data_IF_593691760702
#
_entry.id   IF_593691760702
#
_cell.length_a   1.000
_cell.length_b   1.000
_cell.length_c   1.000
_cell.angle_alpha   90.00
_cell.angle_beta   90.00
_cell.angle_gamma   90.00
#
_symmetry.space_group_name_H-M   'P 1'
#
loop_
_entity.id
_entity.type
_entity.pdbx_description
1 polymer ?
#
# COMPACT_ATOMS: atom_id res chain seq x y z
N UNK A 1 6.68 -39.69 -44.02
CA UNK A 1 7.06 -38.52 -43.74
C UNK A 1 7.20 -37.38 -44.66
N UNK A 2 5.71 -36.34 -44.67
CA UNK A 2 5.61 -35.44 -46.22
C UNK A 2 5.35 -34.28 -45.19
N UNK A 3 6.21 -33.32 -45.46
CA UNK A 3 5.98 -31.82 -44.96
C UNK A 3 5.16 -31.14 -45.42
N UNK A 4 3.71 -30.38 -44.88
CA UNK A 4 3.13 -29.11 -45.22
C UNK A 4 3.57 -28.16 -45.87
N UNK A 5 3.23 -27.40 -46.47
CA UNK A 5 3.65 -26.05 -46.86
C UNK A 5 3.08 -24.73 -45.94
N UNK A 6 4.28 -24.04 -45.59
CA UNK A 6 3.99 -22.77 -44.21
C UNK A 6 3.29 -21.95 -45.52
N UNK A 7 2.14 -21.28 -45.26
CA UNK A 7 2.38 -20.06 -45.84
C UNK A 7 2.41 -18.70 -44.84
N UNK A 8 3.19 -18.14 -45.34
CA UNK A 8 3.95 -16.88 -44.84
C UNK A 8 2.51 -15.64 -45.14
N UNK A 9 2.03 -15.00 -44.52
CA UNK A 9 1.15 -13.99 -44.26
C UNK A 9 2.02 -12.57 -43.93
N UNK A 10 2.45 -11.55 -44.95
CA UNK A 10 3.26 -10.37 -44.92
C UNK A 10 1.84 -9.53 -44.18
N UNK A 11 2.92 -8.61 -42.89
CA UNK A 11 2.11 -7.68 -41.92
C UNK A 11 1.69 -6.58 -43.23
N UNK A 12 0.45 -5.67 -42.70
CA UNK A 12 0.31 -4.29 -43.54
C UNK A 12 0.75 -3.51 -43.30
N UNK A 13 1.31 -2.43 -43.82
CA UNK A 13 2.11 -1.28 -43.64
C UNK A 13 1.35 -0.33 -43.01
N UNK A 14 1.93 0.70 -42.44
CA UNK A 14 1.14 1.71 -41.98
C UNK A 14 1.37 3.14 -43.03
N UNK A 15 -0.16 3.48 -42.57
CA UNK A 15 -0.08 4.51 -43.45
C UNK A 15 0.40 6.22 -42.85
N UNK A 16 0.70 7.06 -43.60
CA UNK A 16 1.40 7.99 -43.07
C UNK A 16 0.55 9.46 -42.42
N UNK A 17 0.49 10.14 -41.16
CA UNK A 17 0.24 11.27 -41.06
C UNK A 17 -0.48 11.96 -41.11
N UNK A 18 -1.59 12.62 -41.26
CA UNK A 18 -2.75 13.33 -41.22
C UNK A 18 -2.32 14.97 -40.20
N UNK A 19 -1.62 15.82 -41.07
CA UNK A 19 -1.30 16.95 -39.65
C UNK A 19 -2.17 17.62 -39.46
N UNK A 20 -2.65 17.56 -38.74
CA UNK A 20 -4.08 18.60 -38.27
C UNK A 20 -3.23 20.07 -37.57
N UNK A 21 -3.84 21.58 -38.62
CA UNK A 21 -3.73 22.41 -38.54
C UNK A 21 -4.62 22.73 -37.26
N UNK A 22 -4.12 24.06 -36.79
CA UNK A 22 -5.11 24.97 -35.64
C UNK A 22 -6.14 25.46 -35.97
N UNK A 23 -6.79 26.05 -35.28
CA UNK A 23 -7.80 27.33 -35.36
C UNK A 23 -8.07 27.51 -33.41
N UNK A 24 -8.34 29.20 -33.72
CA UNK A 24 -8.44 29.84 -32.67
C UNK A 24 -9.75 30.45 -32.72
N UNK A 25 -10.36 30.57 -31.49
CA UNK A 25 -11.55 31.43 -31.28
C UNK A 25 -12.55 31.30 -31.69
N UNK A 26 -14.17 31.68 -30.75
CA UNK A 26 -14.51 32.63 -30.80
C UNK A 26 -16.03 32.46 -30.12
N UNK A 27 -16.51 33.20 -29.18
CA UNK A 27 -18.14 33.36 -28.68
C UNK A 27 -18.99 33.37 -29.78
N UNK A 28 -20.16 33.02 -29.56
CA UNK A 28 -21.33 33.66 -29.18
C UNK A 28 -22.76 32.87 -29.55
N UNK A 29 -23.26 33.30 -29.19
CA UNK A 29 -25.29 33.14 -28.79
C UNK A 29 -25.88 32.33 -29.55
N UNK A 30 -27.30 31.49 -28.86
CA UNK A 30 -28.53 31.57 -29.32
C UNK A 30 -28.97 31.46 -30.47
N UNK A 31 -29.46 30.37 -30.97
CA UNK A 31 -30.67 30.23 -31.60
C UNK A 31 -31.38 28.53 -32.05
N UNK A 32 -32.34 28.27 -32.15
CA UNK A 32 -33.51 27.13 -32.47
C UNK A 32 -33.65 27.35 -33.73
N UNK A 33 -33.08 26.31 -34.66
CA UNK A 33 -33.55 25.89 -36.27
C UNK A 33 -34.49 24.94 -36.30
N UNK A 34 -35.69 24.88 -36.33
CA UNK A 34 -36.54 23.60 -37.59
C UNK A 34 -35.79 23.43 -38.33
N UNK A 35 -35.96 21.92 -38.27
CA UNK A 35 -35.33 21.26 -40.08
C UNK A 35 -36.63 20.66 -40.29
N UNK A 36 -37.25 20.36 -41.11
CA UNK A 36 -37.98 20.08 -41.85
C UNK A 36 -37.79 18.91 -42.27
N UNK A 37 -38.67 17.72 -42.25
CA UNK A 37 -38.36 16.22 -42.52
C UNK A 37 -38.99 16.20 -44.52
N UNK A 38 -38.12 15.31 -44.77
CA UNK A 38 -38.69 14.62 -46.26
C UNK A 38 -39.81 13.90 -45.91
N UNK A 39 -40.79 13.56 -46.24
CA UNK A 39 -41.53 12.48 -46.75
C UNK A 39 -41.41 12.09 -48.07
N UNK A 40 -40.66 10.77 -48.10
CA UNK A 40 -41.27 10.15 -49.42
C UNK A 40 -40.07 9.16 -50.06
N UNK A 41 -39.60 7.81 -49.81
CA UNK A 41 -39.32 6.91 -50.58
C UNK A 41 -39.71 5.69 -50.30
N UNK A 42 -40.77 5.08 -50.41
CA UNK A 42 -41.62 3.35 -49.76
C UNK A 42 -41.14 3.11 -51.17
N UNK A 43 -40.04 2.01 -51.76
CA UNK A 43 -39.33 1.34 -52.37
C UNK A 43 -39.11 -0.21 -51.78
N UNK A 44 -39.85 -0.99 -52.40
CA UNK A 44 -39.49 -2.49 -52.28
C UNK A 44 -38.37 -3.50 -51.95
N UNK A 45 -37.86 -3.78 -51.03
CA UNK A 45 -36.89 -4.75 -50.80
C UNK A 45 -37.42 -5.73 -50.46
N UNK A 46 -37.81 -6.77 -50.92
CA UNK A 46 -38.55 -7.98 -50.43
C UNK A 46 -37.54 -8.52 -50.55
N UNK A 47 -37.26 -10.11 -49.58
CA UNK A 47 -36.75 -11.02 -49.12
C UNK A 47 -35.30 -11.23 -49.60
N UNK A 48 -34.69 -10.28 -48.07
CA UNK A 48 -32.91 -11.05 -47.35
C UNK A 48 -33.56 -11.52 -46.27
N UNK A 49 -34.28 -11.90 -45.36
CA UNK A 49 -33.70 -12.55 -43.96
C UNK A 49 -32.67 -12.84 -43.69
N UNK A 50 -31.96 -12.05 -43.79
CA UNK A 50 -30.33 -12.52 -42.99
C UNK A 50 -30.99 -12.32 -41.48
N UNK A 51 -30.73 -13.43 -40.91
CA UNK A 51 -30.21 -13.56 -39.59
C UNK A 51 -28.98 -12.97 -39.29
N UNK A 52 -29.72 -11.60 -38.77
CA UNK A 52 -28.37 -10.97 -37.74
C UNK A 52 -28.99 -11.13 -36.49
N UNK A 53 -27.99 -12.91 -36.35
CA UNK A 53 -27.86 -13.32 -34.78
C UNK A 53 -27.19 -11.93 -34.34
N UNK A 54 -28.10 -11.10 -33.36
CA UNK A 54 -27.69 -9.70 -32.90
C UNK A 54 -26.45 -10.60 -31.53
N UNK A 55 -25.05 -10.20 -31.86
CA UNK A 55 -24.07 -10.85 -30.92
C UNK A 55 -24.58 -9.60 -29.98
N UNK A 56 -25.10 -9.80 -29.09
CA UNK A 56 -25.17 -8.69 -28.02
C UNK A 56 -24.11 -9.56 -27.42
N UNK A 57 -22.87 -8.72 -27.08
CA UNK A 57 -21.60 -9.39 -26.24
C UNK A 57 -21.89 -9.31 -25.05
N UNK A 58 -21.48 -10.65 -24.07
CA UNK A 58 -22.07 -11.06 -23.54
C UNK A 58 -21.57 -10.25 -22.08
N UNK A 59 -22.62 -9.60 -21.25
CA UNK A 59 -21.83 -8.58 -20.49
C UNK A 59 -21.34 -9.48 -19.28
N UNK A 60 -20.21 -8.51 -18.94
CA UNK A 60 -18.84 -8.83 -19.01
C UNK A 60 -19.36 -9.07 -17.58
N UNK A 61 -19.17 -9.99 -16.51
CA UNK A 61 -19.52 -10.10 -15.17
C UNK A 61 -17.41 -9.40 -14.38
N UNK A 62 -17.81 -8.50 -14.04
CA UNK A 62 -16.11 -8.25 -13.01
C UNK A 62 -16.20 -9.04 -11.92
N UNK A 63 -15.39 -9.69 -11.78
CA UNK A 63 -14.95 -10.88 -11.17
C UNK A 63 -13.99 -9.63 -10.22
N UNK A 64 -13.70 -10.02 -8.52
CA UNK A 64 -12.62 -9.95 -7.60
C UNK A 64 -11.29 -10.22 -7.91
N UNK A 65 -10.35 -9.70 -7.94
CA UNK A 65 -9.17 -10.13 -7.98
C UNK A 65 -8.72 -11.29 -6.58
N UNK A 66 -9.64 -11.69 -5.57
CA UNK A 66 -9.63 -13.02 -4.77
C UNK A 66 -10.26 -13.95 -5.29
N UNK A 67 -10.58 -14.13 -6.40
CA UNK A 67 -11.03 -15.30 -7.16
C UNK A 67 -9.84 -15.74 -7.92
N UNK A 68 -8.65 -14.51 -8.81
CA UNK A 68 -7.49 -15.37 -9.38
C UNK A 68 -6.76 -16.08 -8.40
N UNK A 69 -6.14 -17.30 -8.90
CA UNK A 69 -4.94 -18.15 -8.24
C UNK A 69 -3.36 -17.37 -8.23
N UNK A 70 -3.23 -16.88 -7.32
CA UNK A 70 -1.40 -16.06 -7.55
C UNK A 70 -0.58 -17.00 -7.95
N UNK A 71 0.66 -16.52 -8.94
CA UNK A 71 1.57 -17.38 -9.23
C UNK A 71 2.23 -17.88 -7.95
N UNK A 72 3.02 -18.81 -8.07
CA UNK A 72 4.19 -19.05 -7.24
C UNK A 72 4.60 -18.21 -6.68
N UNK A 73 5.37 -18.00 -5.93
CA UNK A 73 5.36 -16.95 -4.59
C UNK A 73 5.16 -15.72 -5.02
N UNK A 74 3.85 -15.29 -4.98
CA UNK A 74 3.29 -14.11 -5.36
C UNK A 74 2.23 -14.37 -3.94
N UNK A 75 1.51 -13.36 -3.52
CA UNK A 75 0.04 -13.51 -2.90
C UNK A 75 -1.16 -12.31 -3.27
N UNK A 76 -2.36 -12.50 -3.34
CA UNK A 76 -3.25 -11.39 -3.38
C UNK A 76 -2.61 -10.37 -2.95
N UNK A 77 -3.32 -8.97 -3.63
CA UNK A 77 -2.93 -7.75 -2.39
C UNK A 77 -4.23 -7.69 -1.75
N UNK A 78 -3.86 -6.49 -0.57
CA UNK A 78 -4.91 -6.47 0.68
C UNK A 78 -6.01 -6.03 0.21
N UNK A 79 -6.60 -5.28 -0.94
CA UNK A 79 -7.49 -5.09 -1.72
C UNK A 79 -8.20 -5.56 -2.69
N UNK A 80 -7.78 -7.11 -2.79
CA UNK A 80 -8.03 -8.23 -3.70
C UNK A 80 -9.71 -8.52 -4.19
N UNK A 81 -10.55 -8.50 -2.81
CA UNK A 81 -11.90 -8.54 -3.21
C UNK A 81 -12.51 -7.11 -3.60
N UNK A 82 -11.51 -6.15 -3.57
CA UNK A 82 -12.18 -4.90 -4.07
C UNK A 82 -11.68 -4.52 -5.83
N UNK A 83 -11.15 -4.86 -5.83
CA UNK A 83 -10.22 -4.89 -6.79
C UNK A 83 -10.92 -5.58 -7.84
N UNK A 84 -11.26 -5.29 -9.26
CA UNK A 84 -12.00 -5.94 -10.15
C UNK A 84 -10.69 -6.29 -11.38
N UNK A 85 -11.20 -7.42 -11.85
CA UNK A 85 -9.91 -7.76 -13.18
C UNK A 85 -10.36 -6.98 -14.35
N UNK A 86 -9.22 -6.92 -15.34
CA UNK A 86 -9.45 -5.79 -16.08
C UNK A 86 -10.69 -5.99 -17.04
N UNK A 87 -10.70 -7.42 -17.35
CA UNK A 87 -11.26 -8.11 -18.88
C UNK A 87 -12.72 -9.07 -18.18
N UNK A 88 -12.98 -8.35 -17.08
CA UNK A 88 -14.32 -9.24 -16.10
C UNK A 88 -14.01 -10.58 -15.54
N UNK A 89 -12.75 -11.56 -16.04
CA UNK A 89 -11.92 -12.48 -16.02
C UNK A 89 -11.14 -12.18 -15.35
N UNK A 90 -10.44 -13.06 -14.33
CA UNK A 90 -8.71 -12.67 -13.86
C UNK A 90 -8.18 -13.84 -14.42
N UNK A 91 -7.17 -13.03 -15.29
CA UNK A 91 -6.41 -14.12 -16.21
C UNK A 91 -5.04 -13.57 -15.86
N UNK A 92 -3.76 -13.93 -16.96
CA UNK A 92 -2.37 -13.90 -16.33
C UNK A 92 -2.09 -12.55 -16.63
N UNK A 93 -2.96 -12.17 -17.44
CA UNK A 93 -2.58 -10.84 -17.54
C UNK A 93 -2.81 -9.33 -16.35
N UNK A 94 -4.05 -10.19 -15.21
CA UNK A 94 -4.28 -9.26 -14.48
C UNK A 94 -2.73 -9.90 -13.01
N UNK A 95 -2.29 -11.07 -13.04
CA UNK A 95 -1.27 -11.39 -12.23
C UNK A 95 -0.60 -9.96 -11.54
N UNK A 96 -0.17 -8.63 -11.95
CA UNK A 96 0.04 -7.41 -11.48
C UNK A 96 -0.85 -6.74 -10.79
N UNK A 97 -1.73 -6.56 -11.17
CA UNK A 97 -3.25 -5.98 -11.03
C UNK A 97 -3.80 -6.44 -9.56
N UNK A 98 -3.89 -8.11 -9.32
CA UNK A 98 -4.59 -8.59 -8.31
C UNK A 98 -3.28 -9.31 -7.53
N UNK A 99 -2.20 -9.32 -7.89
CA UNK A 99 -0.75 -10.33 -6.76
C UNK A 99 0.08 -9.59 -6.67
N UNK A 100 0.88 -10.07 -5.61
CA UNK A 100 2.00 -9.09 -5.53
C UNK A 100 3.19 -9.79 -5.14
N UNK A 101 4.50 -10.22 -5.68
CA UNK A 101 5.75 -10.44 -5.85
C UNK A 101 6.16 -10.71 -4.25
N UNK A 102 6.69 -11.58 -3.75
CA UNK A 102 7.42 -11.78 -2.84
C UNK A 102 6.68 -12.01 -1.06
N UNK A 103 7.22 -12.09 -0.53
CA UNK A 103 6.45 -11.68 0.84
C UNK A 103 6.68 -10.32 1.28
N UNK A 104 5.67 -10.02 2.21
CA UNK A 104 5.72 -8.69 2.84
C UNK A 104 6.57 -8.83 3.77
N UNK A 105 7.92 -8.16 3.20
CA UNK A 105 8.95 -7.55 4.32
C UNK A 105 9.47 -6.20 3.95
N UNK A 106 9.22 -5.62 5.13
CA UNK A 106 9.91 -4.17 4.96
C UNK A 106 10.97 -3.97 6.05
N UNK A 107 11.98 -3.34 5.87
CA UNK A 107 12.08 -2.59 7.54
C UNK A 107 11.61 -1.60 7.86
N UNK A 108 10.49 -1.13 7.42
CA UNK A 108 9.86 0.19 7.97
C UNK A 108 8.24 -0.13 7.08
N UNK A 109 7.93 -0.11 9.32
CA UNK A 109 6.61 -0.28 8.83
C UNK A 109 5.87 0.79 9.81
N UNK A 110 4.65 1.26 9.67
CA UNK A 110 3.54 1.93 9.77
C UNK A 110 2.15 1.81 10.22
N UNK A 111 1.73 2.04 11.19
CA UNK A 111 0.02 2.36 11.22
C UNK A 111 -0.42 4.00 10.93
N UNK A 112 -1.31 3.82 10.17
CA UNK A 112 -1.79 5.55 9.29
C UNK A 112 -3.59 5.36 9.55
N UNK A 113 -3.76 6.56 10.27
CA UNK A 113 -5.23 7.03 10.14
C UNK A 113 -5.80 6.77 8.85
N UNK A 114 -6.86 6.22 8.73
CA UNK A 114 -7.85 5.71 7.49
C UNK A 114 -8.81 6.66 7.51
N UNK A 115 -8.99 7.57 8.26
CA UNK A 115 -10.26 8.42 8.63
C UNK A 115 -10.17 9.94 9.62
N UNK A 116 -10.91 10.41 9.35
CA UNK A 116 -10.59 11.74 9.85
C UNK A 116 -11.28 11.70 11.11
N UNK A 117 -10.13 12.88 12.28
CA UNK A 117 -9.77 12.68 13.49
C UNK A 117 -10.06 13.94 13.78
N UNK A 118 -10.86 14.51 14.57
CA UNK A 118 -11.28 16.19 14.66
C UNK A 118 -10.87 16.80 15.66
N UNK A 119 -10.32 16.22 17.03
CA UNK A 119 -9.28 17.10 18.11
C UNK A 119 -7.79 16.65 18.00
N UNK A 120 -7.47 15.46 18.03
CA UNK A 120 -6.12 14.97 18.40
C UNK A 120 -6.17 13.33 18.23
N UNK A 121 -5.35 12.88 16.95
CA UNK A 121 -5.10 10.82 17.27
C UNK A 121 -3.77 10.63 18.61
N UNK A 122 -4.60 9.90 19.62
CA UNK A 122 -3.77 9.74 20.65
C UNK A 122 -3.33 7.96 20.56
N UNK A 123 -2.63 7.57 20.58
CA UNK A 123 -1.96 6.24 20.72
C UNK A 123 -1.32 6.00 22.10
N UNK A 124 -2.23 5.83 23.34
CA UNK A 124 -1.45 4.64 24.00
C UNK A 124 -0.34 3.45 24.20
N UNK A 125 -0.94 2.78 23.62
CA UNK A 125 0.25 1.52 22.89
C UNK A 125 0.04 0.97 21.59
N UNK A 126 0.95 1.07 20.91
CA UNK A 126 1.24 0.11 19.51
C UNK A 126 2.12 -1.11 19.69
N UNK A 127 1.79 -2.46 19.26
CA UNK A 127 2.80 -3.47 18.72
C UNK A 127 2.21 -4.54 17.83
N UNK A 128 3.76 -4.52 17.31
CA UNK A 128 3.43 -4.72 15.75
C UNK A 128 3.97 -6.80 16.18
N UNK A 129 2.83 -7.59 15.46
CA UNK A 129 3.40 -8.59 15.69
C UNK A 129 3.23 -9.76 14.03
N UNK A 130 4.13 -10.71 14.51
CA UNK A 130 4.95 -11.77 13.48
C UNK A 130 3.87 -12.61 12.89
N UNK A 131 2.87 -12.63 13.51
CA UNK A 131 1.89 -13.55 13.03
C UNK A 131 0.51 -13.23 13.24
N UNK A 132 -0.33 -13.76 12.59
CA UNK A 132 -2.17 -12.89 12.24
C UNK A 132 -3.10 -12.82 13.12
N UNK A 133 -2.43 -13.59 14.77
CA UNK A 133 -3.62 -13.61 15.62
C UNK A 133 -2.83 -12.62 16.56
N UNK A 134 -2.05 -11.98 16.41
CA UNK A 134 -1.40 -10.80 17.19
C UNK A 134 -1.38 -11.08 18.44
N UNK A 135 -0.60 -12.52 18.14
CA UNK A 135 -0.23 -13.62 19.67
C UNK A 135 0.74 -13.07 20.45
N UNK A 136 1.11 -13.11 21.87
CA UNK A 136 1.90 -12.41 22.80
C UNK A 136 3.07 -12.71 22.49
N UNK A 137 3.81 -13.83 22.00
CA UNK A 137 4.59 -14.85 21.66
C UNK A 137 5.28 -14.36 20.40
N UNK A 138 4.36 -13.82 19.87
CA UNK A 138 5.09 -12.98 18.29
C UNK A 138 4.94 -12.19 18.01
N UNK A 139 5.58 -10.66 19.26
CA UNK A 139 5.41 -9.63 19.46
C UNK A 139 6.53 -9.33 18.61
N UNK A 140 6.65 -8.64 17.61
CA UNK A 140 7.74 -8.16 17.03
C UNK A 140 8.93 -7.21 17.55
N UNK A 141 10.31 -7.44 17.80
CA UNK A 141 11.25 -6.49 19.33
C UNK A 141 11.02 -5.26 18.70
N UNK A 142 10.12 -4.16 18.64
CA UNK A 142 10.07 -2.73 18.30
C UNK A 142 10.26 -2.00 19.26
N UNK A 143 10.96 -2.43 20.81
CA UNK A 143 10.97 -1.44 21.30
C UNK A 143 12.38 -0.71 21.47
N UNK A 144 12.78 0.30 21.36
CA UNK A 144 13.89 1.55 21.03
C UNK A 144 14.47 0.90 22.26
N UNK A 145 15.69 0.45 21.54
CA UNK A 145 16.43 0.49 23.52
C UNK A 145 17.31 1.49 23.35
N UNK A 146 16.79 2.15 24.99
CA UNK A 146 17.15 3.21 25.32
C UNK A 146 18.56 3.54 25.74
N UNK A 147 19.05 2.49 25.46
CA UNK A 147 20.46 2.41 26.44
C UNK A 147 20.94 0.93 25.10
N UNK A 148 22.49 1.05 24.84
CA UNK A 148 23.53 0.48 25.54
C UNK A 148 24.62 0.89 23.83
N UNK A 149 25.25 1.31 24.07
CA UNK A 149 26.92 1.36 23.60
C UNK A 149 27.39 0.01 22.92
N UNK A 150 26.87 -1.30 23.36
CA UNK A 150 27.62 -2.27 23.20
C UNK A 150 26.92 -3.75 23.14
N UNK A 151 25.53 -3.76 22.72
CA UNK A 151 24.66 -5.02 22.67
C UNK A 151 24.08 -5.08 21.03
N UNK A 152 24.92 -6.13 20.19
CA UNK A 152 24.53 -6.61 19.25
C UNK A 152 23.20 -6.82 18.24
N UNK A 153 21.91 -5.96 19.07
CA UNK A 153 20.54 -6.33 18.27
C UNK A 153 20.71 -4.90 17.91
N UNK A 154 19.61 -4.88 16.44
CA UNK A 154 19.46 -3.49 15.91
C UNK A 154 18.24 -2.74 16.65
N UNK A 155 18.71 -1.98 16.96
CA UNK A 155 18.01 -0.81 17.59
C UNK A 155 17.06 -0.11 16.52
N UNK A 156 15.79 -0.60 16.08
CA UNK A 156 15.32 0.47 15.42
C UNK A 156 14.66 1.51 15.93
N UNK A 157 14.01 2.37 15.35
CA UNK A 157 13.63 4.03 15.24
C UNK A 157 12.26 3.69 15.11
N UNK A 158 11.63 4.48 16.29
CA UNK A 158 9.91 5.18 16.15
C UNK A 158 10.12 6.15 15.46
N UNK A 159 9.11 6.08 14.66
CA UNK A 159 8.92 7.89 13.98
C UNK A 159 7.69 7.99 13.88
N UNK A 160 7.01 9.42 13.32
CA UNK A 160 5.67 9.60 13.76
C UNK A 160 5.50 10.40 12.45
N UNK A 161 4.77 10.92 11.84
CA UNK A 161 4.13 12.53 10.89
C UNK A 161 4.56 13.96 11.97
N UNK A 162 5.10 14.84 11.15
CA UNK A 162 5.99 16.01 11.63
C UNK A 162 5.17 16.62 12.46
N UNK A 163 5.86 17.11 13.23
CA UNK A 163 5.61 17.76 14.72
C UNK A 163 5.47 17.16 16.03
N UNK A 164 5.56 15.41 15.98
CA UNK A 164 6.20 14.25 16.76
C UNK A 164 7.41 14.52 17.06
N UNK A 165 7.98 14.36 18.04
CA UNK A 165 9.36 14.65 18.40
C UNK A 165 9.44 13.36 18.36
N UNK A 166 10.47 12.66 17.57
CA UNK A 166 10.48 10.82 17.41
C UNK A 166 11.19 10.30 18.54
N UNK A 167 11.37 10.76 19.59
CA UNK A 167 11.01 10.36 20.95
C UNK A 167 9.66 10.46 21.62
N UNK A 168 8.94 10.88 21.15
CA UNK A 168 7.52 10.73 21.43
C UNK A 168 6.98 9.51 21.22
N UNK A 169 7.25 9.05 19.77
CA UNK A 169 7.13 8.28 19.17
C UNK A 169 7.48 6.92 19.66
N UNK A 170 8.78 6.72 20.67
CA UNK A 170 9.22 5.80 21.23
C UNK A 170 8.24 5.18 22.00
N UNK A 171 7.26 6.28 22.94
CA UNK A 171 6.74 5.79 24.14
C UNK A 171 5.69 4.88 24.09
N UNK A 172 5.25 4.65 22.51
CA UNK A 172 3.63 4.11 22.19
C UNK A 172 3.96 2.75 21.90
N UNK A 173 5.42 2.17 21.53
CA UNK A 173 6.24 1.20 21.58
C UNK A 173 6.88 0.38 23.03
N UNK A 174 6.95 1.44 24.10
CA UNK A 174 7.07 0.73 25.30
C UNK A 174 6.33 -0.48 25.79
N UNK A 175 6.42 -1.09 25.99
CA UNK A 175 6.02 -2.34 26.34
C UNK A 175 6.45 -2.86 28.03
N UNK A 176 5.65 -1.78 28.27
CA UNK A 176 5.78 -2.54 30.49
C UNK A 176 4.71 -2.27 31.24
N UNK A 177 3.56 -3.13 31.65
CA UNK A 177 2.60 -2.96 31.71
C UNK A 177 3.05 -3.63 33.84
N UNK A 178 3.94 -4.02 33.90
CA UNK A 178 4.59 -4.54 35.13
C UNK A 178 5.56 -3.13 35.64
N UNK A 179 5.90 -2.41 35.09
CA UNK A 179 6.79 -0.98 35.76
C UNK A 179 6.20 -0.76 36.62
N UNK A 180 7.34 -1.50 37.50
CA UNK A 180 6.87 -2.09 39.49
C UNK A 180 6.15 -0.51 40.00
N UNK A 181 5.39 -0.78 40.55
CA UNK A 181 4.37 0.28 41.55
C UNK A 181 5.24 1.38 42.15
N UNK A 182 6.39 0.92 42.28
CA UNK A 182 7.79 2.15 42.85
C UNK A 182 7.58 3.42 42.38
N UNK A 183 7.23 3.75 41.39
CA UNK A 183 6.92 5.40 40.75
C UNK A 183 5.29 5.41 40.57
N UNK A 184 5.12 6.38 41.58
CA UNK A 184 3.42 6.52 40.99
C UNK A 184 3.11 7.17 40.32
N UNK A 185 2.93 6.50 38.85
CA UNK A 185 2.66 6.88 37.70
C UNK A 185 2.82 8.25 36.85
N UNK A 186 3.66 8.58 36.16
CA UNK A 186 4.18 9.44 35.33
C UNK A 186 2.30 8.92 34.47
N UNK A 187 1.66 9.59 34.43
CA UNK A 187 0.46 9.34 33.45
C UNK A 187 1.16 8.26 32.06
N UNK A 188 0.62 7.48 31.74
CA UNK A 188 1.24 6.61 30.44
C UNK A 188 0.80 7.50 29.04
N UNK A 189 1.97 8.59 29.21
CA UNK A 189 1.98 9.42 27.85
C UNK A 189 2.12 8.93 26.83
N UNK A 190 1.61 7.89 26.35
CA UNK A 190 1.34 7.52 24.76
C UNK A 190 1.69 8.67 23.58
N UNK A 191 1.62 8.68 22.91
CA UNK A 191 2.27 9.60 21.87
C UNK A 191 0.46 10.09 21.23
N UNK A 192 0.65 11.11 20.99
CA UNK A 192 -0.40 12.14 20.44
C UNK A 192 -0.24 12.97 19.47
N UNK A 193 -1.51 13.07 18.18
CA UNK A 193 -0.84 14.33 17.27
C UNK A 193 -0.80 15.54 17.65
N UNK A 194 -0.55 16.24 17.27
CA UNK A 194 -0.68 18.16 17.85
C UNK A 194 -1.67 18.93 17.36
N UNK A 195 -2.72 17.89 16.70
CA UNK A 195 -4.24 18.53 16.11
C UNK A 195 -4.85 17.65 15.60
N UNK A 196 -6.02 17.76 14.63
CA UNK A 196 -6.70 16.89 13.61
C UNK A 196 -6.07 16.30 13.04
N UNK A 197 -6.46 15.20 12.59
CA UNK A 197 -5.71 14.23 11.09
C UNK A 197 -6.83 14.12 10.00
N UNK A 198 -6.47 14.39 9.26
CA UNK A 198 -6.81 13.76 7.59
C UNK A 198 -6.60 12.50 7.35
N UNK A 199 -7.62 11.54 6.66
CA UNK A 199 -6.82 10.40 6.15
C UNK A 199 -5.56 10.60 5.50
N UNK A 200 -4.33 9.41 6.13
CA UNK A 200 -3.05 9.50 5.32
C UNK A 200 -1.97 10.56 6.02
N UNK A 201 -3.12 11.65 7.07
CA UNK A 201 -2.10 12.69 7.49
C UNK A 201 -1.14 12.57 8.53
N UNK A 202 -1.50 11.84 9.55
CA UNK A 202 -1.40 10.81 11.11
C UNK A 202 -1.16 9.81 10.80
N UNK A 203 0.40 9.61 11.22
CA UNK A 203 0.74 7.88 11.12
C UNK A 203 1.81 8.06 12.68
N UNK A 204 2.31 6.68 12.43
CA UNK A 204 3.15 6.12 13.93
C UNK A 204 3.67 4.92 13.59
N UNK A 205 5.03 4.48 13.23
CA UNK A 205 5.62 3.59 12.92
C UNK A 205 7.22 3.09 13.72
N UNK A 206 7.72 2.51 13.02
CA UNK A 206 8.63 1.37 13.59
C UNK A 206 9.89 1.25 12.23
N UNK A 207 10.92 1.83 12.08
CA UNK A 207 12.00 1.58 11.28
C UNK A 207 13.10 0.60 11.80
N UNK A 208 13.28 -0.49 11.46
CA UNK A 208 14.53 -0.88 11.84
C UNK A 208 15.72 -0.84 11.19
N UNK A 209 16.68 0.13 12.23
CA UNK A 209 17.73 0.51 11.41
C UNK A 209 18.45 -0.97 11.28
N UNK A 210 18.66 -1.40 9.90
CA UNK A 210 20.29 -2.01 9.73
C UNK A 210 21.21 -1.23 9.59
N UNK A 211 22.77 -1.64 10.14
CA UNK A 211 23.30 -0.84 11.00
C UNK A 211 24.48 -0.18 9.30
N UNK A 212 23.76 -0.61 8.20
CA UNK A 212 24.35 0.33 6.94
C UNK A 212 23.88 1.75 7.09
N UNK A 213 22.91 2.56 7.82
CA UNK A 213 22.72 3.96 7.62
C UNK A 213 23.77 4.52 8.49
N UNK A 214 24.45 3.69 9.59
CA UNK A 214 25.35 4.03 10.43
C UNK A 214 26.81 3.92 10.15
N UNK A 215 26.72 2.40 9.04
CA UNK A 215 28.05 2.47 8.64
C UNK A 215 28.15 2.38 7.01
N UNK A 216 28.51 3.47 6.64
CA UNK A 216 28.33 3.94 5.46
C UNK A 216 29.06 2.58 4.76
N UNK A 217 28.36 1.90 2.99
CA UNK A 217 29.19 1.03 2.36
C UNK A 217 30.39 1.39 2.23
N UNK A 218 31.63 0.80 2.71
CA UNK A 218 33.04 0.88 1.77
C UNK A 218 34.03 0.45 2.79
N UNK A 219 35.07 0.05 1.60
CA UNK A 219 36.22 -0.15 2.40
C UNK A 219 36.98 0.55 3.23
N UNK A 220 36.85 -0.19 4.40
CA UNK A 220 37.39 0.76 5.54
C UNK A 220 38.98 -0.15 5.82
N UNK A 221 39.85 0.76 5.40
CA UNK A 221 40.83 0.62 5.42
C UNK A 221 41.16 2.07 6.67
N UNK A 222 40.45 1.42 7.89
CA UNK A 222 40.70 2.45 8.89
C UNK A 222 42.35 1.95 9.44
N UNK A 223 43.18 2.95 9.18
CA UNK A 223 44.32 3.34 10.86
C UNK A 223 43.73 3.39 11.72
N UNK A 224 42.54 3.11 12.35
CA UNK A 224 42.07 4.01 13.48
C UNK A 224 40.95 2.96 14.45
N UNK A 225 40.86 1.75 14.11
CA UNK A 225 40.31 0.82 15.00
C UNK A 225 38.84 1.27 14.93
N UNK A 226 38.04 1.73 14.07
CA UNK A 226 36.62 1.69 13.83
C UNK A 226 36.09 0.64 13.05
N UNK A 227 35.30 -0.01 13.61
CA UNK A 227 34.91 -1.41 13.01
C UNK A 227 33.74 -1.18 11.81
N UNK A 228 34.03 -1.29 11.00
CA UNK A 228 33.45 -1.53 9.23
C UNK A 228 32.28 -2.90 9.67
N UNK A 229 31.15 -2.64 9.80
CA UNK A 229 30.02 -3.22 9.29
C UNK A 229 30.32 -4.48 8.31
N UNK A 230 30.41 -6.02 8.44
CA UNK A 230 30.45 -6.54 7.38
C UNK A 230 29.29 -7.22 6.72
N UNK A 231 29.81 -7.32 5.43
CA UNK A 231 28.54 -7.17 4.27
C UNK A 231 27.39 -8.49 5.06
N UNK A 232 28.00 -9.30 6.17
CA UNK A 232 26.88 -10.62 6.44
C UNK A 232 26.45 -9.67 8.03
N UNK A 233 26.58 -8.65 8.65
CA UNK A 233 26.36 -8.26 9.38
C UNK A 233 25.15 -6.66 8.94
N UNK A 234 25.46 -6.00 7.66
CA UNK A 234 24.25 -5.63 6.79
C UNK A 234 23.10 -6.69 6.80
N UNK A 235 22.98 -7.55 6.57
CA UNK A 235 22.12 -8.63 6.55
C UNK A 235 21.09 -8.96 7.95
N UNK A 236 21.84 -8.57 8.95
CA UNK A 236 21.05 -8.95 9.93
C UNK A 236 19.90 -8.26 10.57
N UNK A 237 20.06 -7.18 10.19
CA UNK A 237 18.24 -6.67 10.47
C UNK A 237 17.49 -6.81 9.34
N UNK A 238 16.99 -7.54 9.01
CA UNK A 238 16.54 -8.49 8.40
C UNK A 238 14.92 -8.21 8.08
N UNK A 239 14.45 -8.04 6.87
CA UNK A 239 13.43 -7.53 6.42
C UNK A 239 12.23 -8.27 6.99
N UNK A 240 11.39 -7.74 7.96
CA UNK A 240 10.24 -8.07 8.77
C UNK A 240 9.28 -8.09 8.12
N UNK A 241 8.18 -9.31 8.47
CA UNK A 241 6.79 -9.38 7.92
C UNK A 241 5.91 -8.79 9.51
N UNK A 242 5.52 -8.27 9.08
CA UNK A 242 4.40 -7.77 10.36
C UNK A 242 3.33 -7.74 9.59
N UNK A 243 2.29 -9.22 10.11
CA UNK A 243 1.08 -9.78 9.81
C UNK A 243 -0.06 -9.29 11.18
N UNK A 244 0.35 -8.61 12.01
CA UNK A 244 -0.64 -7.52 12.51
C UNK A 244 -0.15 -6.72 13.12
N UNK A 245 -0.99 -5.80 13.82
CA UNK A 245 -0.71 -4.74 14.44
C UNK A 245 -1.61 -4.57 15.85
N UNK A 246 -1.39 -4.03 16.77
CA UNK A 246 -2.60 -3.40 17.55
C UNK A 246 -2.18 -2.39 18.32
N UNK A 247 -3.15 -1.86 18.10
CA UNK A 247 -3.40 -0.12 18.26
C UNK A 247 -4.32 0.28 19.82
N UNK A 248 -3.70 0.66 21.11
CA UNK A 248 -4.37 0.84 22.03
C UNK A 248 -4.81 2.54 21.55
N UNK A 249 -5.95 3.42 21.25
CA UNK A 249 -6.38 4.52 20.94
C UNK A 249 -6.87 4.94 21.93
N UNK A 250 -7.49 6.57 22.10
CA UNK A 250 -8.02 7.04 22.82
C UNK A 250 -9.21 6.67 23.09
N UNK A 251 -10.45 6.74 24.02
CA UNK A 251 -11.43 6.35 23.98
C UNK A 251 -12.72 7.48 23.93
N UNK A 252 -12.18 8.91 24.04
CA UNK A 252 -13.03 10.10 23.83
C UNK A 252 -13.03 10.11 22.33
N UNK A 253 -14.07 10.62 21.66
CA UNK A 253 -14.62 10.89 20.00
C UNK A 253 -13.95 12.00 19.69
N UNK A 254 -13.70 11.91 18.45
CA UNK A 254 -12.54 13.36 17.78
C UNK A 254 -10.92 12.72 18.49
N UNK A 255 -10.73 11.68 19.20
CA UNK A 255 -9.02 11.50 19.68
C UNK A 255 -8.53 9.83 19.25
N UNK A 256 -9.27 8.96 18.16
CA UNK A 256 -9.32 8.07 17.77
C UNK A 256 -9.77 8.78 16.27
N UNK A 257 -9.41 7.14 15.67
CA UNK A 257 -9.29 6.75 14.57
C UNK A 257 -10.47 5.82 14.39
N UNK A 258 -11.91 6.28 13.11
CA UNK A 258 -12.47 4.75 12.66
C UNK A 258 -12.07 4.28 11.97
N UNK A 259 -10.53 4.43 11.26
CA UNK A 259 -10.16 3.59 10.48
C UNK A 259 -8.87 3.83 10.67
N UNK A 260 -7.64 2.71 10.33
CA UNK A 260 -6.32 2.57 10.55
C UNK A 260 -6.36 1.32 9.60
N UNK A 261 -4.95 1.75 8.81
CA UNK A 261 -3.92 0.81 7.68
C UNK A 261 -2.94 0.60 8.17
N UNK A 262 -2.35 -0.64 8.18
CA UNK A 262 -1.47 -0.92 8.74
C UNK A 262 -0.29 -0.81 7.41
N UNK A 263 0.77 -0.09 7.22
CA UNK A 263 1.64 0.15 5.93
C UNK A 263 3.19 -0.40 5.97
N UNK A 264 3.50 -0.85 5.10
CA UNK A 264 4.93 -1.03 4.39
C UNK A 264 5.00 -0.15 3.44
N UNK A 265 6.87 0.51 3.83
CA UNK A 265 7.73 0.71 2.98
C UNK A 265 8.29 0.01 2.03
N UNK A 266 8.00 0.26 0.70
CA UNK A 266 7.93 -0.70 -0.23
C UNK A 266 9.43 -0.23 -0.75
N UNK A 267 10.62 -1.16 -0.25
CA UNK A 267 12.08 -1.03 -0.89
C UNK A 267 12.41 -1.41 -2.17
N UNK A 268 11.70 -2.08 -2.97
CA UNK A 268 11.68 -2.28 -4.54
C UNK A 268 11.21 -1.58 -5.23
N UNK A 269 11.56 -0.23 -5.43
CA UNK A 269 10.74 0.96 -6.11
C UNK A 269 11.99 0.51 -6.96
N UNK A 270 11.30 0.19 -8.74
CA UNK A 270 11.84 0.22 -9.52
C UNK A 270 12.94 1.11 -10.43
N UNK A 271 14.32 0.80 -10.38
CA UNK A 271 15.05 1.34 -10.70
C UNK A 271 14.66 2.57 -11.85
N UNK A 272 14.58 4.01 -11.67
CA UNK A 272 13.82 5.12 -12.77
C UNK A 272 12.26 5.49 -11.91
N UNK A 273 12.06 4.96 -11.00
CA UNK A 273 10.81 5.76 -10.31
C UNK A 273 11.17 6.73 -9.68
N UNK A 274 10.70 8.22 -9.96
CA UNK A 274 11.46 9.78 -9.76
C UNK A 274 12.05 9.57 -7.84
N UNK A 275 13.21 9.99 -8.20
CA UNK A 275 14.14 9.87 -6.77
C UNK A 275 12.97 10.76 -5.66
N UNK A 276 12.82 10.16 -4.72
CA UNK A 276 11.78 11.67 -3.28
C UNK A 276 10.85 10.70 -2.84
N UNK A 277 10.18 9.50 -3.42
CA UNK A 277 8.50 9.29 -2.54
C UNK A 277 9.14 7.61 -2.43
N UNK A 278 9.61 7.45 -1.66
CA UNK A 278 9.40 5.69 -1.22
C UNK A 278 7.92 5.30 -0.91
N UNK A 279 7.61 4.38 -1.82
CA UNK A 279 5.66 4.43 -1.91
C UNK A 279 5.77 3.39 -0.35
N UNK A 280 5.01 4.06 0.49
CA UNK A 280 4.05 3.06 1.27
C UNK A 280 3.26 2.54 0.63
N UNK A 281 2.84 1.33 1.34
CA UNK A 281 1.49 0.16 0.97
C UNK A 281 1.01 -0.22 1.52
N UNK A 282 -0.67 0.22 1.73
CA UNK A 282 -1.21 -1.11 2.44
C UNK A 282 -1.08 -2.34 2.57
N UNK A 283 -1.12 -2.73 3.64
CA UNK A 283 -0.89 -4.36 3.93
C UNK A 283 -2.03 -4.58 4.39
N UNK A 284 -2.91 -3.81 5.48
CA UNK A 284 -4.32 -4.31 6.06
C UNK A 284 -4.72 -3.00 6.44
N UNK A 285 -6.33 -2.61 6.10
CA UNK A 285 -7.10 -2.11 6.57
C UNK A 285 -8.22 -2.52 7.80
N UNK A 286 -8.57 -1.82 8.92
CA UNK A 286 -9.68 -1.74 9.36
C UNK A 286 -10.77 -0.49 9.54
N UNK A 287 -11.75 -0.95 9.25
CA UNK A 287 -12.58 0.63 9.65
C UNK A 287 -14.05 -0.14 10.65
N UNK A 288 -14.45 1.23 11.30
CA UNK A 288 -15.89 1.09 11.90
C UNK A 288 -15.37 0.65 13.40
N UNK A 289 -14.01 1.33 13.77
CA UNK A 289 -13.58 1.52 14.70
C UNK A 289 -14.03 2.82 15.94
N UNK A 290 -14.25 1.81 17.43
CA UNK A 290 -14.53 2.33 18.76
C UNK A 290 -14.11 3.34 19.51
N UNK A 291 -12.73 3.29 19.61
CA UNK A 291 -11.43 3.87 20.26
C UNK A 291 -10.53 2.87 21.13
N UNK A 292 -10.42 3.03 21.99
CA UNK A 292 -9.51 1.97 22.71
C UNK A 292 -8.47 0.31 21.37
N UNK A 293 -8.38 -0.69 22.06
CA UNK A 293 -7.95 -1.67 21.30
C UNK A 293 -8.45 -1.68 20.02
N UNK A 294 -7.45 -1.82 19.00
CA UNK A 294 -7.71 -2.62 17.53
C UNK A 294 -7.19 -3.39 17.13
N UNK A 295 -7.05 -3.97 16.60
CA UNK A 295 -6.53 -4.60 15.61
C UNK A 295 -6.07 -4.73 13.85
N UNK A 296 -5.21 -4.14 13.69
CA UNK A 296 -5.21 -4.62 11.92
C UNK A 296 -4.27 -5.33 11.64
N UNK A 297 -5.04 -6.92 10.81
CA UNK A 297 -4.50 -7.57 10.49
C UNK A 297 -4.70 -7.42 8.83
N UNK A 298 -3.06 -8.23 8.19
CA UNK A 298 -3.51 -8.61 6.97
C UNK A 298 -4.27 -9.83 6.86
N UNK A 299 -5.36 -9.82 6.25
CA UNK A 299 -6.11 -11.24 5.46
C UNK A 299 -5.24 -12.08 5.42
N UNK A 300 -5.95 -13.00 5.90
CA UNK A 300 -5.85 -14.72 5.59
C UNK A 300 -6.34 -14.75 4.03
N UNK A 301 -5.31 -14.83 3.31
CA UNK A 301 -5.64 -15.24 1.99
C UNK A 301 -5.93 -17.04 2.29
#
# INVERSE_FOLDING_TARGET
MAQAPVCMLQPPHPCPFARVMGVRRAHSRHSPWRVAAPVGAAACCLLSARLALAWQPQPYINLPCSTYTCPSGYFHRWDADATLCAEGACTQNDTDACCVQGRFFSHSWRVVVASNVSIAWEVHRLRFFLDENCSTESVAPTVPGTNHKWRDWPNGAAFSHHHGHGSIAARAFVADPTATARDPAPQRKGWSSVGPCQEGACFLGFKWESDIDRYPRGSCHSHFGAPCASEGQLHKAGFLRIACAEVEQGQTEGRYADALQLQLLDAHMPQGAIQGAAAWRTAAEVRGLQGGTAQVRMAVA
#
